data_IF_214154511226
#
_entry.id   IF_214154511226
#
_cell.length_a   1.000
_cell.length_b   1.000
_cell.length_c   1.000
_cell.angle_alpha   90.00
_cell.angle_beta   90.00
_cell.angle_gamma   90.00
#
_symmetry.space_group_name_H-M   'P 1'
#
loop_
_entity.id
_entity.type
_entity.pdbx_description
1 polymer ?
#
# COMPACT_ATOMS: atom_id res chain seq x y z
N UNK A 1 6.19 17.48 -16.77
CA UNK A 1 6.12 17.20 -15.35
C UNK A 1 5.97 15.40 -14.88
N UNK A 2 7.32 15.12 -14.23
CA UNK A 2 7.48 13.95 -14.49
C UNK A 2 6.26 13.22 -13.38
N UNK A 3 6.01 12.05 -12.72
CA UNK A 3 5.23 11.02 -11.91
C UNK A 3 6.07 10.18 -11.34
N UNK A 4 6.06 10.00 -10.02
CA UNK A 4 6.77 9.06 -8.96
C UNK A 4 5.71 8.52 -8.40
N UNK A 5 5.40 6.97 -8.66
CA UNK A 5 4.13 6.42 -8.18
C UNK A 5 4.84 5.28 -7.08
N UNK A 6 4.09 4.98 -5.86
CA UNK A 6 4.91 3.64 -4.64
C UNK A 6 3.58 3.43 -4.70
N UNK A 7 3.18 1.74 -5.06
CA UNK A 7 2.29 0.82 -4.70
C UNK A 7 2.80 0.14 -3.26
N UNK A 8 1.84 -0.10 -2.46
CA UNK A 8 1.88 -1.57 -1.90
C UNK A 8 1.16 -2.04 -0.90
N UNK A 9 0.76 -3.02 -0.45
CA UNK A 9 -0.46 -3.51 0.54
C UNK A 9 0.36 -3.80 1.57
N UNK A 10 -0.52 -4.04 2.71
CA UNK A 10 -0.05 -3.53 4.49
C UNK A 10 -1.43 -4.15 4.73
N UNK A 11 -0.90 -5.10 5.73
CA UNK A 11 -1.54 -5.99 7.02
C UNK A 11 -1.10 -4.57 8.05
N UNK A 12 -2.31 -4.15 8.76
CA UNK A 12 -1.93 -3.53 10.06
C UNK A 12 -2.64 -4.22 11.24
N UNK A 13 -2.30 -4.64 12.22
CA UNK A 13 -2.89 -5.59 13.90
C UNK A 13 -2.23 -5.05 14.83
N UNK A 14 -2.95 -5.57 16.28
CA UNK A 14 -2.34 -4.68 17.23
C UNK A 14 -1.90 -6.33 17.89
N UNK A 15 -2.83 -7.52 17.77
CA UNK A 15 -2.16 -8.49 18.40
C UNK A 15 -1.69 -9.34 17.64
N UNK A 16 -1.83 -9.40 16.66
CA UNK A 16 -0.80 -10.61 15.57
C UNK A 16 0.93 -9.89 14.96
N UNK A 17 1.71 -10.45 15.77
CA UNK A 17 2.66 -10.07 15.18
C UNK A 17 3.49 -10.37 13.86
N UNK A 18 3.75 -9.40 12.80
CA UNK A 18 4.53 -9.72 11.59
C UNK A 18 4.49 -11.11 11.22
N UNK A 19 5.61 -11.56 11.94
CA UNK A 19 5.97 -13.40 11.74
C UNK A 19 5.06 -14.37 12.10
N UNK A 20 4.05 -14.32 12.98
CA UNK A 20 2.55 -14.53 12.80
C UNK A 20 2.01 -14.59 11.30
N UNK A 21 1.72 -13.23 10.90
CA UNK A 21 1.14 -12.75 9.65
C UNK A 21 1.70 -13.73 8.50
N UNK A 22 3.09 -13.40 8.62
CA UNK A 22 4.26 -14.60 7.53
C UNK A 22 4.04 -16.21 7.84
N UNK A 23 3.53 -16.39 9.17
CA UNK A 23 3.52 -18.00 8.87
C UNK A 23 1.66 -18.41 8.34
N UNK A 24 0.83 -17.34 8.73
CA UNK A 24 -0.55 -17.48 8.46
C UNK A 24 -0.81 -17.39 6.78
N UNK A 25 -0.03 -16.83 6.38
CA UNK A 25 0.07 -16.00 4.86
C UNK A 25 0.65 -17.24 3.88
N UNK A 26 2.17 -17.64 4.34
CA UNK A 26 3.15 -18.37 3.87
C UNK A 26 3.76 -17.72 2.60
N UNK A 27 3.53 -15.91 2.94
CA UNK A 27 4.51 -15.08 2.04
C UNK A 27 5.21 -14.39 2.74
N UNK A 28 6.46 -14.21 2.31
CA UNK A 28 7.43 -13.12 2.72
C UNK A 28 6.89 -12.07 2.49
N UNK A 29 7.40 -10.44 4.05
CA UNK A 29 7.07 -9.70 4.04
C UNK A 29 8.47 -8.55 2.77
N UNK A 30 8.22 -7.69 2.33
CA UNK A 30 9.22 -6.71 1.79
C UNK A 30 9.85 -5.74 3.35
N UNK A 31 8.87 -5.73 3.76
CA UNK A 31 9.19 -4.63 5.03
C UNK A 31 7.99 -5.11 6.09
N UNK A 32 8.35 -4.72 7.93
CA UNK A 32 8.16 -5.09 8.97
C UNK A 32 8.49 -3.69 9.85
N UNK A 33 6.97 -3.03 9.77
CA UNK A 33 7.50 -1.75 10.82
C UNK A 33 6.38 -2.02 11.97
N UNK A 34 6.88 -1.95 13.24
CA UNK A 34 5.89 -1.57 14.71
C UNK A 34 5.86 -0.52 14.85
N UNK A 35 4.87 0.13 15.23
CA UNK A 35 4.53 1.37 15.71
C UNK A 35 4.16 1.51 16.96
N UNK A 36 5.15 2.62 17.64
CA UNK A 36 5.28 2.45 19.15
C UNK A 36 3.87 2.88 19.48
N UNK A 37 3.26 3.31 20.87
CA UNK A 37 2.27 4.12 21.24
C UNK A 37 3.15 5.45 21.45
N UNK A 38 2.32 6.74 21.12
CA UNK A 38 3.32 7.53 22.22
C UNK A 38 2.54 8.13 23.23
N UNK A 39 2.05 7.32 23.69
CA UNK A 39 1.14 7.28 25.41
C UNK A 39 2.06 6.54 26.37
N UNK A 40 1.86 7.48 27.56
CA UNK A 40 2.79 7.57 28.20
C UNK A 40 2.17 6.38 29.38
N UNK A 41 1.35 6.07 28.89
CA UNK A 41 0.52 4.81 29.91
C UNK A 41 1.47 3.52 29.80
N UNK A 42 1.36 2.96 31.36
CA UNK A 42 2.22 1.49 32.16
C UNK A 42 1.83 0.61 31.04
N UNK A 43 1.15 0.33 29.74
CA UNK A 43 1.04 -0.74 29.08
C UNK A 43 2.03 -0.45 27.96
N UNK A 44 2.84 -0.55 27.55
CA UNK A 44 3.76 -0.79 26.69
C UNK A 44 3.00 -1.77 25.50
N UNK A 45 1.63 -1.32 24.94
CA UNK A 45 0.80 -2.23 24.03
C UNK A 45 1.52 -1.07 22.40
N UNK A 46 2.03 -2.16 21.45
CA UNK A 46 2.54 -1.71 20.15
C UNK A 46 1.17 -1.34 19.65
N UNK A 47 1.33 -0.25 19.18
CA UNK A 47 -0.14 0.50 18.24
C UNK A 47 -0.40 0.17 17.18
N UNK A 48 0.17 -0.98 16.43
CA UNK A 48 0.38 -1.79 15.36
C UNK A 48 1.58 -2.30 15.23
N UNK A 49 1.63 -3.26 14.63
CA UNK A 49 2.13 -4.39 13.99
C UNK A 49 1.86 -4.14 12.30
N UNK A 50 2.83 -3.66 11.65
CA UNK A 50 2.75 -3.82 9.97
C UNK A 50 3.22 -4.81 9.32
N UNK A 51 2.64 -5.27 8.39
CA UNK A 51 3.20 -6.50 7.50
C UNK A 51 3.04 -5.67 5.91
N UNK A 52 4.15 -5.91 5.35
CA UNK A 52 3.73 -4.91 4.04
C UNK A 52 4.65 -5.49 2.59
N UNK A 53 4.11 -5.41 1.84
CA UNK A 53 4.93 -6.05 0.24
C UNK A 53 5.03 -4.89 -0.30
N UNK A 54 5.88 -4.26 -1.07
CA UNK A 54 5.89 -3.86 -2.36
C UNK A 54 6.53 -3.89 -3.58
N UNK A 55 6.31 -3.26 -4.90
CA UNK A 55 6.79 -3.32 -5.60
C UNK A 55 8.06 -2.46 -5.84
N UNK A 56 9.59 -3.12 -5.60
CA UNK A 56 10.76 -2.16 -5.55
C UNK A 56 11.23 -2.41 -7.11
N UNK A 57 11.18 -2.86 -8.31
CA UNK A 57 11.40 -2.88 -9.08
C UNK A 57 11.77 -1.45 -9.98
N UNK A 58 13.49 -1.66 -10.00
CA UNK A 58 14.04 -0.21 -10.28
C UNK A 58 13.43 0.17 -12.34
N UNK A 59 12.98 1.08 -12.12
CA UNK A 59 12.58 1.58 -13.63
C UNK A 59 10.77 2.01 -13.85
N UNK A 60 10.27 0.94 -13.45
CA UNK A 60 9.01 0.90 -13.86
C UNK A 60 7.96 1.79 -13.47
N UNK A 61 6.95 2.12 -14.06
CA UNK A 61 6.06 3.31 -13.75
C UNK A 61 4.28 2.73 -14.50
N UNK A 62 3.49 3.06 -13.24
CA UNK A 62 2.09 2.82 -13.35
C UNK A 62 1.47 1.53 -12.96
N UNK A 63 2.11 0.61 -13.79
CA UNK A 63 2.30 -1.02 -13.67
C UNK A 63 2.62 -1.97 -12.09
N UNK A 64 2.38 -1.27 -11.55
CA UNK A 64 2.86 -2.38 -9.72
C UNK A 64 1.84 -2.66 -8.93
N UNK A 65 0.51 -2.25 -9.75
CA UNK A 65 -0.50 -2.74 -9.13
C UNK A 65 -0.97 -4.15 -9.17
N UNK A 66 -0.60 -4.41 -10.58
CA UNK A 66 -1.01 -5.75 -10.94
C UNK A 66 0.51 -6.75 -10.40
N UNK A 67 1.59 -6.55 -10.22
CA UNK A 67 2.59 -7.26 -9.72
C UNK A 67 2.53 -7.58 -8.35
N UNK A 68 2.00 -5.89 -7.07
CA UNK A 68 1.74 -6.66 -5.94
C UNK A 68 0.91 -7.42 -5.78
N UNK A 69 -0.68 -7.01 -6.87
CA UNK A 69 -2.12 -8.28 -7.14
C UNK A 69 -1.40 -10.01 -7.44
N UNK A 70 -0.55 -9.60 -8.14
CA UNK A 70 0.00 -11.28 -9.11
C UNK A 70 0.72 -11.65 -7.93
N UNK A 71 1.59 -10.91 -6.90
CA UNK A 71 2.13 -11.71 -5.60
C UNK A 71 1.52 -12.22 -4.89
N UNK A 72 -0.08 -11.31 -4.70
CA UNK A 72 -0.78 -11.40 -3.53
C UNK A 72 -2.11 -12.61 -3.86
N UNK A 73 -2.57 -12.81 -4.82
CA UNK A 73 -3.44 -13.60 -5.19
C UNK A 73 -3.62 -15.00 -5.07
N UNK A 74 -2.24 -15.64 -5.31
CA UNK A 74 -2.33 -16.93 -4.36
C UNK A 74 -2.39 -17.01 -3.09
N UNK A 75 -2.57 -16.16 -2.37
CA UNK A 75 -2.61 -16.47 -1.01
C UNK A 75 -4.06 -15.60 -0.75
N UNK A 76 -4.94 -15.33 -1.69
CA UNK A 76 -6.16 -14.14 -1.25
C UNK A 76 -6.96 -15.08 -0.08
N UNK A 77 -6.77 -16.32 -0.02
CA UNK A 77 -8.16 -17.07 0.94
C UNK A 77 -7.32 -16.99 2.28
N UNK A 78 -6.35 -17.05 2.34
CA UNK A 78 -5.60 -17.00 3.69
C UNK A 78 -5.28 -15.66 4.09
N UNK A 79 -5.49 -14.50 3.13
CA UNK A 79 -5.49 -13.04 3.63
C UNK A 79 -6.72 -12.91 3.94
N UNK A 80 -7.86 -13.22 3.24
CA UNK A 80 -9.40 -12.52 3.62
C UNK A 80 -9.97 -13.68 4.86
N UNK A 81 -9.30 -14.59 5.41
CA UNK A 81 -9.37 -15.29 6.35
C UNK A 81 -8.60 -14.50 7.50
N UNK A 82 -7.46 -14.42 7.18
CA UNK A 82 -6.74 -13.47 8.31
C UNK A 82 -7.75 -11.69 8.68
N UNK A 83 -8.12 -11.26 7.59
CA UNK A 83 -8.23 -9.91 7.81
C UNK A 83 -9.78 -10.28 8.38
N UNK A 84 -10.30 -11.49 7.96
CA UNK A 84 -11.85 -10.89 8.30
C UNK A 84 -11.64 -11.78 10.13
N UNK A 85 -10.81 -12.01 10.39
CA UNK A 85 -10.43 -12.46 12.36
C UNK A 85 -10.18 -11.52 12.50
N UNK A 86 -8.68 -10.45 12.20
CA UNK A 86 -8.34 -9.11 12.77
C UNK A 86 -9.66 -8.03 12.73
N UNK A 87 -10.28 -7.76 11.79
CA UNK A 87 -11.62 -6.98 12.06
C UNK A 87 -12.39 -7.86 13.13
N UNK A 88 -12.75 -8.95 13.59
CA UNK A 88 -13.06 -9.57 14.69
C UNK A 88 -13.01 -9.67 16.12
N UNK A 89 -11.93 -9.42 15.87
CA UNK A 89 -11.24 -10.20 17.17
C UNK A 89 -9.88 -8.45 18.13
N UNK A 90 -9.64 -8.12 16.92
CA UNK A 90 -8.37 -6.84 17.38
C UNK A 90 -8.83 -5.15 17.72
N UNK A 91 -9.85 -5.06 16.83
CA UNK A 91 -10.41 -3.24 16.94
C UNK A 91 -10.40 -3.17 15.75
N UNK A 92 -9.30 -1.76 15.71
CA UNK A 92 -8.67 -0.63 14.55
C UNK A 92 -7.18 -1.81 14.28
N UNK A 93 -7.41 -1.77 13.05
CA UNK A 93 -6.64 -2.74 12.06
C UNK A 93 -7.14 -3.05 10.90
N UNK A 94 -6.06 -3.59 9.65
CA UNK A 94 -6.97 -4.09 8.10
C UNK A 94 -6.23 -4.44 7.80
N UNK A 95 -6.33 -4.57 6.03
CA UNK A 95 -5.84 -4.35 4.86
C UNK A 95 -5.87 -3.17 4.02
N UNK A 96 -4.58 -2.57 3.45
CA UNK A 96 -4.92 -1.67 2.75
C UNK A 96 -3.83 -1.73 1.41
N UNK A 97 -4.43 -1.19 0.40
CA UNK A 97 -3.40 -1.63 -0.84
C UNK A 97 -3.39 0.38 -1.14
N UNK A 98 -2.17 0.77 -0.49
CA UNK A 98 -1.69 2.12 -1.20
C UNK A 98 -1.46 2.09 -2.15
N UNK A 99 -1.58 4.02 -2.64
CA UNK A 99 -0.84 4.33 -3.59
C UNK A 99 -0.44 5.91 -3.59
N UNK A 100 0.83 6.07 -3.37
CA UNK A 100 1.12 7.47 -3.52
C UNK A 100 2.07 7.40 -4.21
N UNK A 101 1.18 8.57 -5.21
CA UNK A 101 1.70 9.54 -6.03
C UNK A 101 2.05 10.60 -5.92
N UNK A 102 3.74 10.89 -6.49
CA UNK A 102 4.42 12.43 -6.51
C UNK A 102 4.26 13.09 -7.45
N UNK A 103 3.82 14.23 -8.13
CA UNK A 103 3.46 15.35 -8.78
C UNK A 103 5.22 15.92 -8.99
N UNK A 104 6.23 16.03 -9.85
CA UNK A 104 7.01 17.09 -9.60
C UNK A 104 6.90 17.88 -10.78
N UNK A 105 6.57 19.22 -10.99
CA UNK A 105 6.16 20.19 -11.56
C UNK A 105 7.12 20.31 -12.94
N UNK A 106 8.63 20.58 -12.03
CA UNK A 106 9.94 20.95 -12.42
C UNK A 106 10.37 20.64 -13.68
N UNK A 107 9.97 19.46 -14.04
CA UNK A 107 11.16 18.76 -15.23
C UNK A 107 10.55 19.05 -16.48
N UNK A 108 10.08 19.49 -16.92
CA UNK A 108 9.35 19.91 -18.31
C UNK A 108 8.94 21.04 -18.68
N UNK A 109 9.70 21.57 -19.73
CA UNK A 109 8.83 22.92 -20.38
C UNK A 109 7.93 22.68 -20.74
N UNK A 110 6.59 22.71 -20.73
CA UNK A 110 6.06 22.16 -22.05
C UNK A 110 6.20 22.54 -23.49
N UNK A 111 6.08 21.90 -24.79
CA UNK A 111 6.48 22.48 -25.97
C UNK A 111 5.04 22.61 -26.78
N UNK A 112 4.02 23.33 -25.78
CA UNK A 112 3.28 24.25 -26.63
C UNK A 112 2.41 22.89 -27.19
N UNK A 113 2.54 21.76 -27.54
CA UNK A 113 1.85 21.26 -28.41
C UNK A 113 0.61 20.33 -28.26
N UNK A 114 -0.29 20.13 -28.67
CA UNK A 114 -1.94 19.60 -28.44
C UNK A 114 -1.94 18.40 -27.59
N UNK A 115 -0.59 17.87 -28.36
CA UNK A 115 -0.74 16.43 -27.81
C UNK A 115 0.28 16.41 -26.22
N UNK A 116 0.75 17.46 -25.67
CA UNK A 116 1.48 17.34 -24.58
C UNK A 116 0.55 17.39 -23.50
N UNK A 117 -0.67 16.46 -23.57
CA UNK A 117 -1.61 15.86 -22.28
C UNK A 117 -0.78 15.15 -21.60
N UNK A 118 -0.69 15.98 -20.25
CA UNK A 118 -0.06 15.00 -19.23
C UNK A 118 -0.77 14.33 -18.81
N UNK A 119 -1.40 12.75 -19.08
CA UNK A 119 -2.19 11.70 -18.85
C UNK A 119 -1.91 10.85 -17.78
N UNK A 120 -2.68 11.02 -16.50
CA UNK A 120 -2.22 10.92 -14.87
C UNK A 120 -3.51 9.80 -14.54
N UNK A 121 -4.01 9.50 -15.21
CA UNK A 121 -5.14 8.39 -15.23
C UNK A 121 -4.65 6.77 -14.91
N UNK A 122 -5.29 6.54 -13.97
CA UNK A 122 -5.06 4.85 -13.87
C UNK A 122 -6.21 4.53 -13.91
N UNK A 123 -5.90 2.69 -13.91
CA UNK A 123 -7.38 1.69 -13.97
C UNK A 123 -6.97 0.52 -13.19
N UNK A 124 -8.05 0.43 -12.74
CA UNK A 124 -8.20 -0.68 -12.05
C UNK A 124 -8.68 -1.93 -12.47
N UNK A 125 -7.87 -2.86 -12.97
CA UNK A 125 -8.49 -4.39 -13.81
C UNK A 125 -9.39 -4.89 -12.83
N UNK A 126 -10.54 -5.59 -13.03
CA UNK A 126 -11.56 -6.49 -12.37
C UNK A 126 -10.74 -7.63 -11.64
N UNK A 127 -9.55 -8.28 -11.61
CA UNK A 127 -8.75 -8.90 -10.64
C UNK A 127 -8.31 -8.07 -9.33
N UNK A 128 -7.57 -6.69 -9.78
CA UNK A 128 -7.82 -5.61 -8.38
C UNK A 128 -9.20 -5.57 -7.71
N UNK A 129 -9.74 -5.16 -8.32
CA UNK A 129 -11.00 -4.94 -7.63
C UNK A 129 -11.29 -6.35 -7.04
N UNK A 130 -11.69 -7.63 -7.19
CA UNK A 130 -12.16 -8.56 -6.74
C UNK A 130 -11.49 -9.20 -5.68
N UNK A 131 -9.75 -8.88 -5.62
CA UNK A 131 -9.05 -8.84 -4.98
C UNK A 131 -9.15 -7.78 -3.16
N UNK A 132 -9.33 -6.42 -3.67
CA UNK A 132 -9.85 -6.00 -2.70
C UNK A 132 -10.85 -6.13 -2.01
N UNK A 133 -12.11 -6.64 -2.32
CA UNK A 133 -13.91 -6.82 -2.21
C UNK A 133 -13.61 -7.83 -1.58
N UNK A 134 -12.76 -9.15 -1.86
CA UNK A 134 -12.44 -10.75 -1.06
C UNK A 134 -11.82 -10.33 0.03
N UNK A 135 -10.77 -9.16 0.25
CA UNK A 135 -9.83 -9.32 1.42
C UNK A 135 -10.31 -8.46 2.17
N UNK A 136 -11.53 -7.70 1.89
CA UNK A 136 -11.60 -6.53 2.75
C UNK A 136 -10.63 -5.21 3.23
N UNK A 137 -9.69 -5.26 2.03
CA UNK A 137 -8.80 -4.23 1.90
C UNK A 137 -9.08 -3.02 1.37
N UNK A 138 -8.90 -1.70 2.09
CA UNK A 138 -9.02 -0.24 1.43
C UNK A 138 -8.30 -0.20 0.50
N UNK A 139 -8.67 0.77 -0.79
CA UNK A 139 -7.69 1.36 -1.19
C UNK A 139 -7.44 2.92 -0.88
N UNK A 140 -5.65 3.02 -0.92
CA UNK A 140 -5.63 4.49 0.12
C UNK A 140 -5.06 4.97 -0.98
N UNK A 141 -4.96 6.50 -1.66
CA UNK A 141 -4.40 7.35 -2.74
C UNK A 141 -4.09 8.33 -2.16
N UNK A 142 -2.79 8.61 -1.71
CA UNK A 142 -2.38 9.71 -1.63
C UNK A 142 -1.63 10.50 -2.78
N UNK A 143 -1.74 12.12 -2.91
CA UNK A 143 -1.60 12.45 -4.37
C UNK A 143 -0.71 13.99 -3.53
N UNK A 144 0.55 14.06 -3.63
CA UNK A 144 1.56 14.99 -3.51
C UNK A 144 2.05 15.80 -4.50
N UNK A 145 2.20 17.03 -4.60
CA UNK A 145 2.46 18.21 -5.52
C UNK A 145 3.89 18.57 -5.14
N UNK A 146 5.15 18.01 -5.54
CA UNK A 146 6.02 18.08 -4.90
C UNK A 146 6.92 19.57 -5.68
N UNK A 147 6.41 20.46 -4.81
CA UNK A 147 6.96 21.99 -5.30
C UNK A 147 8.67 21.95 -4.49
N UNK A 148 9.56 22.62 -5.02
CA UNK A 148 10.81 22.21 -3.75
C UNK A 148 10.52 23.20 -3.23
N UNK A 149 10.63 22.98 -1.39
CA UNK A 149 10.08 23.98 -0.67
C UNK A 149 11.41 25.28 -0.77
N UNK A 150 10.85 26.08 -0.93
CA UNK A 150 11.74 27.54 -0.40
C UNK A 150 12.55 27.07 0.67
N UNK A 151 14.01 26.82 0.78
CA UNK A 151 15.05 26.79 1.42
C UNK A 151 15.49 27.99 1.74
#
# INVERSE_FOLDING_TARGET
MSLTQYVYFAISSVGTTADEITQLLGVEPDEVTVRGSLTTSLHNIPFCHCWKVFCREPGLRVDELDLVNGRLRPHMEAITNLTTRLATEEGPGGAILQVERYFNWHDEQPSGSPDDTNLFGWHLDRAVVDFLAATGAELDVGEYDVTPGDD
#
